data_IF_216847046674
#
_entry.id   IF_216847046674
#
_cell.length_a   1.000
_cell.length_b   1.000
_cell.length_c   1.000
_cell.angle_alpha   90.00
_cell.angle_beta   90.00
_cell.angle_gamma   90.00
#
_symmetry.space_group_name_H-M   'P 1'
#
loop_
_entity.id
_entity.type
_entity.pdbx_description
1 polymer ?
#
# COMPACT_ATOMS: atom_id res chain seq x y z
N UNK A 1 48.53 4.57 -15.76
CA UNK A 1 47.24 5.42 -15.05
C UNK A 1 45.90 4.70 -15.56
N UNK A 2 45.98 3.29 -16.25
CA UNK A 2 44.66 2.75 -16.97
C UNK A 2 43.94 1.79 -16.09
N UNK A 3 44.48 0.90 -15.24
CA UNK A 3 44.16 0.12 -15.05
C UNK A 3 42.93 0.19 -13.16
N UNK A 4 42.62 1.67 -13.31
CA UNK A 4 41.92 2.13 -11.49
C UNK A 4 40.14 2.18 -12.20
N UNK A 5 40.38 2.71 -13.45
CA UNK A 5 39.24 3.23 -13.92
C UNK A 5 38.02 1.86 -14.47
N UNK A 6 38.84 0.91 -14.91
CA UNK A 6 37.80 -0.42 -15.07
C UNK A 6 37.41 -0.93 -13.59
N UNK A 7 37.76 -0.94 -12.62
CA UNK A 7 37.27 -1.48 -11.49
C UNK A 7 36.04 -0.38 -10.66
N UNK A 8 36.29 0.91 -11.14
CA UNK A 8 35.37 1.80 -11.09
C UNK A 8 33.87 1.52 -11.55
N UNK A 9 33.70 1.27 -12.74
CA UNK A 9 33.02 0.76 -13.59
C UNK A 9 31.85 -0.47 -13.59
N UNK A 10 32.75 -1.37 -13.02
CA UNK A 10 32.05 -2.74 -12.24
C UNK A 10 31.83 -2.16 -10.88
N UNK A 11 31.47 -1.32 -10.12
CA UNK A 11 30.70 -1.24 -8.86
C UNK A 11 29.58 0.00 -9.76
N UNK A 12 29.27 0.21 -10.54
CA UNK A 12 28.07 0.95 -11.08
C UNK A 12 26.75 -0.11 -11.83
N UNK A 13 26.94 -1.26 -11.56
CA UNK A 13 25.92 -2.42 -11.25
C UNK A 13 24.84 -2.70 -10.03
N UNK A 14 24.74 -0.68 -10.14
CA UNK A 14 23.12 -0.42 -9.22
C UNK A 14 22.41 -1.22 -9.26
N UNK A 15 22.36 -1.72 -8.02
CA UNK A 15 21.18 -2.65 -7.35
C UNK A 15 19.68 -1.57 -7.72
N UNK A 16 19.67 -1.62 -9.44
CA UNK A 16 17.99 -0.89 -9.34
C UNK A 16 16.98 -1.29 -8.63
N UNK A 17 16.78 -0.75 -7.55
CA UNK A 17 15.92 -1.38 -6.16
C UNK A 17 14.59 -0.05 -6.70
N UNK A 18 13.59 -0.73 -7.35
CA UNK A 18 12.37 0.11 -7.63
C UNK A 18 11.43 0.03 -6.66
N UNK A 19 10.82 1.18 -6.45
CA UNK A 19 10.02 1.45 -5.68
C UNK A 19 8.60 2.24 -5.94
N UNK A 20 7.23 1.05 -6.03
CA UNK A 20 5.89 1.24 -6.33
C UNK A 20 5.07 1.76 -5.42
N UNK A 21 4.36 2.41 -5.19
CA UNK A 21 3.14 2.90 -4.61
C UNK A 21 2.02 2.91 -5.25
N UNK A 22 0.92 2.68 -4.54
CA UNK A 22 -0.48 2.45 -5.05
C UNK A 22 -1.36 2.47 -3.72
N UNK A 23 -2.59 3.06 -3.85
CA UNK A 23 -3.57 3.21 -2.98
C UNK A 23 -4.40 1.86 -2.74
N UNK A 24 -4.70 1.13 -1.49
CA UNK A 24 -5.33 0.44 -1.01
C UNK A 24 -7.09 0.55 -1.67
N UNK A 25 -7.17 -0.43 -2.97
CA UNK A 25 -8.24 -0.55 -4.12
C UNK A 25 -8.86 -1.39 -3.93
N UNK A 26 -10.21 -1.14 -4.45
CA UNK A 26 -11.17 -2.39 -4.86
C UNK A 26 -10.69 -3.18 -6.11
N UNK A 27 -11.44 -4.44 -5.70
CA UNK A 27 -10.97 -5.58 -7.06
C UNK A 27 -11.15 -4.77 -8.46
N UNK A 28 -11.99 -3.45 -8.95
CA UNK A 28 -12.07 -2.60 -9.89
C UNK A 28 -11.15 -1.47 -9.79
N UNK A 29 -10.01 -1.67 -8.66
CA UNK A 29 -9.48 -0.63 -9.23
C UNK A 29 -9.39 0.62 -8.48
N UNK A 30 -10.85 0.93 -7.85
CA UNK A 30 -10.95 2.40 -7.37
C UNK A 30 -10.16 2.27 -6.15
N UNK A 31 -9.69 3.43 -5.45
CA UNK A 31 -9.09 3.34 -4.31
C UNK A 31 -10.25 3.45 -3.55
N UNK A 32 -9.94 3.18 -1.72
CA UNK A 32 -10.56 3.06 -1.07
C UNK A 32 -10.64 3.28 0.33
N UNK A 33 -11.01 4.28 1.46
CA UNK A 33 -10.65 4.55 2.62
C UNK A 33 -11.61 3.37 3.73
N UNK A 34 -10.90 3.47 4.98
CA UNK A 34 -11.03 3.01 5.98
C UNK A 34 -11.88 3.63 7.14
N UNK A 35 -12.71 3.26 7.32
CA UNK A 35 -13.54 3.96 8.60
C UNK A 35 -12.93 3.81 10.16
N UNK A 36 -12.19 4.77 10.37
CA UNK A 36 -11.86 4.60 11.73
C UNK A 36 -12.46 4.24 12.80
N UNK A 37 -12.63 3.14 13.33
CA UNK A 37 -12.92 2.49 14.45
C UNK A 37 -13.55 3.88 15.90
N UNK A 38 -14.20 3.74 16.16
CA UNK A 38 -14.35 5.04 17.30
C UNK A 38 -13.87 6.26 17.54
N UNK A 39 -13.58 6.33 16.34
CA UNK A 39 -13.04 7.97 16.35
C UNK A 39 -14.01 8.87 15.97
N UNK A 40 -14.09 9.91 16.90
CA UNK A 40 -14.47 11.56 16.93
C UNK A 40 -14.48 12.31 15.72
N UNK A 41 -15.14 12.72 14.98
CA UNK A 41 -14.96 13.73 13.80
C UNK A 41 -14.71 15.22 14.06
N UNK A 42 -14.50 15.32 15.28
CA UNK A 42 -14.00 16.26 16.04
C UNK A 42 -12.40 16.27 16.45
N UNK A 43 -11.91 15.33 16.41
CA UNK A 43 -10.36 14.71 16.99
C UNK A 43 -9.95 14.11 15.59
N UNK A 44 -8.64 14.47 15.13
CA UNK A 44 -7.81 13.37 15.11
C UNK A 44 -7.42 12.13 15.15
N UNK A 45 -7.64 11.35 14.21
CA UNK A 45 -7.26 9.88 14.95
C UNK A 45 -5.87 9.28 15.85
N UNK A 46 -5.59 8.72 16.63
CA UNK A 46 -4.38 8.88 17.46
C UNK A 46 -3.73 8.31 16.65
N UNK A 47 -2.53 7.87 16.37
CA UNK A 47 -1.11 7.76 15.56
C UNK A 47 -1.72 5.66 15.80
N UNK A 48 -1.85 5.19 17.32
CA UNK A 48 -1.81 4.03 17.44
C UNK A 48 -3.19 3.29 16.89
N UNK A 49 -4.05 4.12 17.11
CA UNK A 49 -5.42 3.70 16.00
C UNK A 49 -4.88 3.41 14.40
N UNK A 50 -4.10 3.86 13.87
CA UNK A 50 -3.81 4.11 12.45
C UNK A 50 -2.75 2.73 12.71
N UNK A 51 -1.68 2.63 13.26
CA UNK A 51 -1.11 1.65 13.39
C UNK A 51 -1.52 0.01 14.06
N UNK A 52 -2.69 -0.08 14.55
CA UNK A 52 -3.24 -0.76 14.73
C UNK A 52 -4.03 -1.45 13.23
N UNK A 53 -4.68 -0.16 12.48
CA UNK A 53 -4.85 -1.00 11.22
C UNK A 53 -4.10 -1.18 10.66
N UNK A 54 -2.84 -0.87 10.26
CA UNK A 54 -2.10 -1.30 9.32
C UNK A 54 -1.40 -2.83 9.86
N UNK A 55 -0.81 -2.88 10.94
CA UNK A 55 -1.07 -4.11 11.26
C UNK A 55 -2.01 -5.72 11.07
N UNK A 56 -3.02 -4.99 11.26
CA UNK A 56 -4.28 -6.13 11.27
C UNK A 56 -4.47 -6.40 9.65
N UNK A 57 -4.26 -5.41 8.98
CA UNK A 57 -4.72 -5.76 7.73
C UNK A 57 -2.93 -6.06 6.60
N UNK A 58 -2.23 -6.27 7.65
CA UNK A 58 -0.67 -6.45 7.07
C UNK A 58 -0.57 -7.99 7.19
N UNK A 59 -1.36 -8.54 8.76
CA UNK A 59 -1.21 -9.83 8.79
C UNK A 59 -1.41 -11.26 7.96
N UNK A 60 -1.33 -11.00 6.79
CA UNK A 60 -1.28 -11.99 5.80
C UNK A 60 -0.64 -12.26 4.31
N UNK A 61 0.75 -11.14 4.35
CA UNK A 61 1.13 -11.06 3.30
C UNK A 61 3.14 -11.38 3.76
N UNK A 62 3.45 -12.14 4.66
CA UNK A 62 4.65 -12.59 4.92
C UNK A 62 5.15 -13.91 4.60
N UNK A 63 4.40 -14.77 4.02
CA UNK A 63 4.88 -16.12 3.87
C UNK A 63 5.35 -15.78 2.20
N UNK A 64 6.82 -16.61 2.15
CA UNK A 64 7.39 -16.65 1.00
C UNK A 64 6.57 -17.45 -0.07
N UNK A 65 5.90 -18.17 0.14
CA UNK A 65 5.31 -18.41 -0.70
C UNK A 65 4.06 -17.74 -1.38
N UNK A 66 3.72 -16.33 -0.71
CA UNK A 66 2.58 -15.66 -1.38
C UNK A 66 3.70 -14.39 -2.30
N UNK A 67 5.17 -14.40 -2.33
CA UNK A 67 6.05 -13.70 -3.30
C UNK A 67 5.44 -14.38 -4.73
N UNK A 68 5.02 -15.74 -5.13
CA UNK A 68 5.40 -16.37 -6.16
C UNK A 68 4.23 -15.80 -7.17
N UNK A 69 3.07 -15.58 -6.27
CA UNK A 69 1.53 -15.05 -6.46
C UNK A 69 1.91 -13.54 -6.91
N UNK A 70 2.65 -12.76 -6.41
CA UNK A 70 2.90 -11.52 -6.92
C UNK A 70 4.06 -11.04 -7.60
N UNK A 71 4.72 -11.81 -7.89
CA UNK A 71 6.05 -12.32 -9.08
C UNK A 71 6.35 -13.39 -9.80
N UNK A 72 5.32 -13.66 -10.62
CA UNK A 72 5.07 -14.90 -11.44
C UNK A 72 6.31 -15.09 -12.26
N UNK A 73 6.66 -16.46 -12.72
CA UNK A 73 7.82 -16.75 -13.25
C UNK A 73 8.94 -16.26 -12.80
N UNK A 74 9.49 -15.79 -11.37
CA UNK A 74 10.46 -15.30 -10.99
C UNK A 74 10.89 -16.00 -9.81
N UNK A 75 11.94 -16.55 -9.57
CA UNK A 75 12.58 -17.35 -8.77
C UNK A 75 12.20 -16.86 -7.23
N UNK A 76 12.01 -17.48 -6.18
CA UNK A 76 11.66 -16.55 -4.74
C UNK A 76 12.99 -16.64 -4.08
N UNK A 77 14.46 -17.12 -4.94
CA UNK A 77 15.38 -16.86 -4.26
C UNK A 77 16.01 -15.45 -4.88
N UNK A 78 15.19 -14.58 -5.77
CA UNK A 78 15.78 -13.62 -7.02
C UNK A 78 15.31 -12.27 -6.53
N UNK A 79 14.08 -12.37 -5.69
CA UNK A 79 13.04 -11.47 -5.11
C UNK A 79 13.44 -11.11 -3.47
N UNK A 80 14.02 -9.52 -3.69
CA UNK A 80 14.76 -8.96 -2.68
C UNK A 80 13.54 -7.97 -2.68
N UNK A 81 12.31 -8.09 -1.59
CA UNK A 81 11.28 -6.84 -1.71
C UNK A 81 11.36 -6.66 -0.28
N UNK A 82 10.40 -5.46 -0.01
CA UNK A 82 10.31 -5.02 1.51
C UNK A 82 9.01 -4.18 1.11
N UNK A 83 7.58 -4.42 1.58
CA UNK A 83 6.61 -3.63 1.83
C UNK A 83 6.49 -2.76 3.10
N UNK A 84 5.49 -1.61 2.51
CA UNK A 84 5.19 -1.12 4.02
C UNK A 84 3.81 -0.18 3.71
N UNK A 85 2.81 -0.60 4.95
CA UNK A 85 1.73 0.26 4.48
C UNK A 85 2.09 1.97 5.37
N UNK A 86 1.66 3.20 4.27
CA UNK A 86 1.40 4.19 5.23
C UNK A 86 0.43 4.73 4.65
N UNK A 87 -0.44 5.94 5.14
CA UNK A 87 -1.40 6.39 4.79
C UNK A 87 -1.74 8.01 5.79
N UNK A 88 -2.73 8.47 4.94
CA UNK A 88 -3.06 9.88 5.42
C UNK A 88 -4.70 9.68 6.18
N UNK A 89 -4.83 10.18 7.35
CA UNK A 89 -6.29 10.22 7.79
C UNK A 89 -7.05 11.79 7.80
N UNK A 90 -8.25 11.93 8.02
CA UNK A 90 -8.93 12.77 7.89
C UNK A 90 -10.57 12.54 7.88
N UNK A 91 -11.41 13.68 7.86
CA UNK A 91 -12.84 13.60 8.00
C UNK A 91 -13.25 13.16 6.56
N UNK A 92 -14.30 12.55 6.23
CA UNK A 92 -14.83 12.42 4.76
C UNK A 92 -16.04 12.55 5.08
N UNK A 93 -16.95 13.19 3.73
CA UNK A 93 -18.56 13.15 4.34
C UNK A 93 -19.30 11.79 2.99
N UNK A 94 -19.91 10.90 3.35
CA UNK A 94 -20.28 10.36 2.54
C UNK A 94 -21.55 10.89 1.77
N UNK A 95 -21.80 10.98 0.65
CA UNK A 95 -22.67 10.87 -0.31
C UNK A 95 -24.10 10.76 0.00
N UNK A 96 -24.24 10.24 1.15
CA UNK A 96 -25.85 9.66 2.08
C UNK A 96 -24.71 9.54 3.60
N UNK A 97 -25.60 10.17 4.69
CA UNK A 97 -25.02 10.27 5.92
C UNK A 97 -24.23 10.99 6.79
N UNK A 98 -23.62 10.49 8.04
CA UNK A 98 -22.79 11.42 8.70
C UNK A 98 -20.70 11.47 7.60
N UNK A 99 -20.75 13.04 8.87
CA UNK A 99 -19.44 12.43 8.61
C UNK A 99 -18.42 11.51 9.33
N UNK A 100 -17.14 10.78 8.89
CA UNK A 100 -16.37 9.73 9.49
C UNK A 100 -15.13 9.95 9.53
N UNK A 101 -14.35 9.97 10.47
CA UNK A 101 -13.05 9.68 10.36
C UNK A 101 -12.25 8.89 9.62
N UNK A 102 -11.53 9.13 8.19
CA UNK A 102 -11.52 7.69 7.72
C UNK A 102 -9.39 7.82 7.90
N UNK A 103 -9.23 6.72 7.44
CA UNK A 103 -7.66 7.13 6.96
C UNK A 103 -7.89 5.86 5.32
N UNK A 104 -6.68 6.40 4.88
CA UNK A 104 -6.62 6.01 3.00
C UNK A 104 -4.97 5.20 3.24
N UNK A 105 -5.17 3.96 3.16
CA UNK A 105 -3.66 3.22 3.66
C UNK A 105 -3.41 3.34 1.46
N UNK A 106 -2.04 3.74 1.69
CA UNK A 106 -1.04 3.73 0.71
C UNK A 106 0.19 1.88 0.54
N UNK A 107 0.20 1.53 -0.25
CA UNK A 107 1.05 0.35 -0.12
C UNK A 107 2.24 0.62 -0.84
N UNK A 108 3.61 0.93 -0.20
CA UNK A 108 4.88 0.34 -0.70
C UNK A 108 5.17 -0.36 -1.19
N UNK A 109 5.79 -0.89 -2.03
CA UNK A 109 6.87 -2.20 -2.55
C UNK A 109 7.94 -1.86 -2.88
N UNK A 110 8.81 -1.92 -2.48
CA UNK A 110 10.33 -1.79 -2.78
C UNK A 110 10.98 -3.26 -3.25
N UNK A 111 11.75 -3.12 -4.26
CA UNK A 111 12.07 -4.23 -5.12
C UNK A 111 13.58 -4.21 -6.05
N UNK A 112 13.91 -5.21 -6.15
CA UNK A 112 15.21 -5.32 -7.01
C UNK A 112 14.50 -5.65 -8.75
N UNK A 113 13.27 -5.79 -8.81
CA UNK A 113 12.89 -6.17 -10.44
C UNK A 113 12.40 -4.96 -10.90
N UNK A 114 12.13 -4.95 -12.20
CA UNK A 114 11.49 -3.93 -13.26
C UNK A 114 10.68 -2.72 -12.33
N UNK A 115 10.32 -1.81 -13.10
CA UNK A 115 9.19 -0.87 -12.62
C UNK A 115 8.22 -1.61 -12.75
N UNK A 116 7.57 -1.96 -13.92
CA UNK A 116 6.69 -2.38 -14.34
C UNK A 116 6.53 -4.02 -13.50
N UNK A 117 7.05 -4.77 -13.26
CA UNK A 117 6.64 -5.78 -12.17
C UNK A 117 6.12 -5.37 -10.58
N UNK A 118 6.76 -4.35 -10.55
CA UNK A 118 6.66 -3.73 -9.14
C UNK A 118 5.62 -3.07 -9.09
N UNK A 119 5.15 -2.59 -10.12
CA UNK A 119 3.56 -1.59 -10.34
C UNK A 119 2.37 -3.33 -10.29
N UNK A 120 2.61 -4.08 -10.98
CA UNK A 120 1.88 -4.94 -11.25
C UNK A 120 2.24 -5.78 -9.75
N UNK A 121 2.75 -6.10 -9.22
CA UNK A 121 2.96 -6.30 -7.79
C UNK A 121 2.05 -5.78 -6.75
N UNK A 122 2.86 -4.93 -6.77
CA UNK A 122 1.81 -4.02 -5.63
C UNK A 122 0.48 -3.72 -5.94
N UNK A 123 0.38 -3.28 -6.82
CA UNK A 123 -1.21 -3.65 -6.94
C UNK A 123 -2.18 -5.13 -6.30
N UNK A 124 -1.35 -5.89 -7.45
CA UNK A 124 -1.83 -7.40 -6.66
C UNK A 124 -2.02 -7.44 -5.08
N UNK A 125 -1.02 -6.79 -4.37
CA UNK A 125 -0.76 -6.63 -3.13
C UNK A 125 -1.92 -5.84 -2.19
N UNK A 126 -2.58 -4.65 -2.75
CA UNK A 126 -3.84 -3.73 -2.61
C UNK A 126 -4.93 -4.67 -2.70
N UNK A 127 -4.84 -5.04 -3.48
CA UNK A 127 -6.20 -6.25 -3.39
C UNK A 127 -6.30 -7.28 -2.46
N UNK A 128 -5.29 -7.98 -2.23
CA UNK A 128 -5.02 -8.57 -0.56
C UNK A 128 -5.01 -8.24 0.28
N UNK A 129 -4.74 -6.79 0.46
CA UNK A 129 -4.66 -5.86 1.86
C UNK A 129 -6.46 -5.50 1.93
N UNK A 130 -7.26 -5.07 0.81
CA UNK A 130 -8.01 -4.90 0.86
C UNK A 130 -8.85 -6.34 1.13
N UNK A 131 -8.97 -7.01 0.93
CA UNK A 131 -9.84 -8.34 1.15
C UNK A 131 -10.08 -8.56 2.53
N UNK A 132 -8.30 -8.75 3.36
CA UNK A 132 -8.27 -8.40 4.93
C UNK A 132 -8.99 -7.37 5.54
N UNK A 133 -8.85 -5.74 4.89
CA UNK A 133 -9.73 -4.85 5.03
C UNK A 133 -10.85 -5.03 5.39
N UNK A 134 -11.55 -5.51 4.41
CA UNK A 134 -13.00 -5.52 4.50
C UNK A 134 -13.47 -6.82 5.50
N UNK A 135 -12.54 -7.37 5.74
CA UNK A 135 -12.99 -8.61 7.06
C UNK A 135 -13.12 -8.10 8.11
N UNK A 136 -12.55 -6.47 8.61
CA UNK A 136 -12.13 -6.11 9.92
C UNK A 136 -12.88 -4.92 9.61
N UNK A 137 -12.77 -4.44 8.79
CA UNK A 137 -13.39 -2.76 9.20
C UNK A 137 -14.33 -2.28 7.79
N UNK A 138 -15.16 -1.55 8.00
CA UNK A 138 -16.16 -1.03 7.12
C UNK A 138 -15.50 -0.18 5.95
N UNK A 139 -14.95 -0.55 4.96
CA UNK A 139 -14.16 0.18 3.53
C UNK A 139 -15.10 0.71 3.04
N UNK A 140 -15.30 1.74 2.32
CA UNK A 140 -16.00 2.76 1.65
C UNK A 140 -14.82 3.29 0.21
N UNK A 141 -15.48 3.21 -1.36
CA UNK A 141 -14.90 3.70 -1.77
C UNK A 141 -14.82 5.04 -1.93
N UNK A 142 -13.66 5.75 -2.96
CA UNK A 142 -13.71 7.24 -2.85
C UNK A 142 -14.92 7.57 -3.75
N UNK A 143 -15.29 6.79 -4.63
CA UNK A 143 -16.61 7.01 -5.49
C UNK A 143 -18.00 7.93 -4.76
N UNK A 144 -17.99 7.20 -3.71
CA UNK A 144 -19.02 7.24 -2.85
C UNK A 144 -19.32 8.21 -1.84
N UNK A 145 -17.74 8.96 -1.27
CA UNK A 145 -17.49 10.10 -1.10
C UNK A 145 -17.80 11.67 -1.54
N UNK A 146 -18.24 12.57 -1.16
CA UNK A 146 -18.39 13.71 -1.27
C UNK A 146 -17.05 14.43 -2.18
N UNK A 147 -16.83 14.71 -3.01
CA UNK A 147 -15.49 15.74 -3.29
C UNK A 147 -15.26 16.59 -3.09
N UNK A 148 -15.77 17.45 -2.03
CA UNK A 148 -15.27 18.64 -0.96
C UNK A 148 -16.13 18.14 -0.26
N UNK A 149 -15.89 18.45 1.08
CA UNK A 149 -16.52 18.90 2.26
C UNK A 149 -16.89 20.68 1.92
N UNK A 150 -17.96 20.97 2.08
CA UNK A 150 -18.00 22.29 2.02
C UNK A 150 -17.80 22.75 3.37
N UNK A 151 -16.84 23.72 3.14
CA UNK A 151 -16.31 24.58 4.13
C UNK A 151 -17.37 25.31 5.24
#
# INVERSE_FOLDING_TARGET
>A
MIRIVILLSLFCLSSCVHTAVTALSNPSGVPVVIKVPNADVKRMPRKSQLIAIDESISDSSHNRQALQRYFPGVEPSDVRTQWQIVGFSGVATPKKGSPFVFYLPLISLRSNLSDEQSNQAVTLLAKDFYREAKKKYEVIPLTDLQKNPKP
#
